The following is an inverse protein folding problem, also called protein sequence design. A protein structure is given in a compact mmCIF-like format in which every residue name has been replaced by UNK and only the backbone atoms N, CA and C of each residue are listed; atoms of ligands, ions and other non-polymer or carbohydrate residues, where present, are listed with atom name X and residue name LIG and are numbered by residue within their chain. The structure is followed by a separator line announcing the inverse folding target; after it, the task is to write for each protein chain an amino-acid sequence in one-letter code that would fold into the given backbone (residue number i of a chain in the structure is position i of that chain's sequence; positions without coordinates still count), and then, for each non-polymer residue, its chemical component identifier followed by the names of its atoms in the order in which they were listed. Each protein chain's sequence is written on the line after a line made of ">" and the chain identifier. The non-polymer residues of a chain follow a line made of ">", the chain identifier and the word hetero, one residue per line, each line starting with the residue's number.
data_IF_298127925844
#
_entry.id   IF_298127925844
#
_cell.length_a   1.000
_cell.length_b   1.000
_cell.length_c   1.000
_cell.angle_alpha   90.00
_cell.angle_beta   90.00
_cell.angle_gamma   90.00
#
_symmetry.space_group_name_H-M   'P 1'
#
loop_
_entity.id
_entity.type
_entity.pdbx_description
1 polymer ?
#
# COMPACT_ATOMS: atom_id res chain seq x y z
N UNK A 1 -1.89 -2.67 -35.24
CA UNK A 1 -2.61 -2.43 -33.84
C UNK A 1 -2.78 -1.33 -33.60
N UNK A 2 -4.57 -1.16 -33.22
CA UNK A 2 -5.15 0.32 -33.18
C UNK A 2 -4.82 0.72 -31.70
N UNK A 3 -5.79 1.54 -31.59
CA UNK A 3 -5.73 1.85 -30.13
C UNK A 3 -6.01 1.25 -28.69
N UNK A 4 -7.59 0.56 -29.58
CA UNK A 4 -8.17 -0.19 -28.94
C UNK A 4 -7.73 -1.84 -28.62
N UNK A 5 -7.41 -2.33 -29.89
CA UNK A 5 -6.16 -3.15 -29.76
C UNK A 5 -5.11 -3.39 -28.61
N UNK A 6 -4.86 -2.03 -28.31
CA UNK A 6 -3.49 -2.09 -27.47
C UNK A 6 -3.87 -2.14 -25.68
N UNK A 7 -5.30 -0.81 -25.96
CA UNK A 7 -5.84 -0.88 -24.53
C UNK A 7 -6.43 -2.01 -24.63
N UNK A 8 -6.93 -3.45 -25.04
CA UNK A 8 -7.72 -4.87 -24.78
C UNK A 8 -6.15 -5.97 -24.54
N UNK A 9 -4.86 -5.69 -24.40
CA UNK A 9 -3.92 -6.19 -23.75
C UNK A 9 -4.06 -6.32 -22.34
N UNK A 10 -4.79 -5.92 -21.82
CA UNK A 10 -4.59 -6.31 -20.30
C UNK A 10 -5.70 -5.42 -19.59
N UNK A 11 -6.40 -5.71 -18.83
CA UNK A 11 -6.58 -5.27 -17.77
C UNK A 11 -6.42 -4.44 -16.43
N UNK A 12 -6.13 -3.53 -16.06
CA UNK A 12 -5.35 -2.77 -14.95
C UNK A 12 -6.45 -3.29 -13.66
N UNK A 13 -5.15 -3.33 -12.54
CA UNK A 13 -5.59 -3.28 -11.41
C UNK A 13 -6.04 -1.91 -10.87
N UNK A 14 -7.09 -2.15 -9.83
CA UNK A 14 -6.88 -0.63 -9.51
C UNK A 14 -6.35 -0.36 -8.18
N UNK A 15 -5.73 0.92 -8.11
CA UNK A 15 -5.00 1.56 -7.60
C UNK A 15 -4.59 2.55 -6.36
N UNK A 16 -4.82 2.63 -5.30
CA UNK A 16 -4.85 3.45 -4.16
C UNK A 16 -3.39 4.17 -4.12
N UNK A 17 -3.11 5.51 -4.14
CA UNK A 17 -1.57 5.74 -3.46
C UNK A 17 -1.97 7.01 -2.12
N UNK A 18 -1.30 7.17 -1.19
CA UNK A 18 -1.50 7.79 -0.19
C UNK A 18 0.06 8.73 0.12
N UNK A 19 0.01 9.84 0.69
CA UNK A 19 1.11 10.18 1.59
C UNK A 19 0.65 10.34 2.66
N UNK A 20 1.62 9.75 3.70
CA UNK A 20 1.46 9.91 5.29
C UNK A 20 2.55 10.85 5.77
N UNK A 21 2.43 12.21 6.45
CA UNK A 21 3.25 13.21 7.36
C UNK A 21 4.05 12.08 8.13
N UNK A 22 5.56 11.94 8.23
CA UNK A 22 6.14 11.06 8.97
C UNK A 22 7.98 11.58 9.14
N UNK A 23 8.12 12.08 10.39
CA UNK A 23 9.30 12.80 10.78
C UNK A 23 10.59 11.73 10.07
N UNK A 24 11.37 12.76 10.03
CA UNK A 24 12.80 12.34 8.86
C UNK A 24 13.19 11.37 10.11
N UNK A 25 13.39 11.53 11.22
CA UNK A 25 14.16 10.13 11.83
C UNK A 25 13.53 9.16 12.24
N UNK A 26 12.17 8.81 11.84
CA UNK A 26 11.35 7.60 11.65
C UNK A 26 11.52 7.15 9.91
N UNK A 27 11.52 7.78 9.24
CA UNK A 27 11.80 7.59 7.46
C UNK A 27 13.08 6.95 7.39
N UNK A 28 14.33 7.36 7.93
CA UNK A 28 15.26 6.68 7.84
C UNK A 28 15.40 5.20 8.92
N UNK A 29 14.41 4.67 9.56
CA UNK A 29 14.09 3.53 10.30
C UNK A 29 13.99 2.61 9.09
N UNK A 30 12.48 3.29 8.37
CA UNK A 30 12.47 2.32 7.20
C UNK A 30 13.50 1.95 5.94
N UNK A 31 13.63 0.64 5.90
CA UNK A 31 14.55 0.37 5.18
C UNK A 31 14.41 -0.25 4.03
N UNK A 32 13.42 -0.29 2.85
CA UNK A 32 12.81 -1.02 1.76
C UNK A 32 14.36 -1.93 1.44
N UNK A 33 13.51 -3.02 0.73
CA UNK A 33 14.52 -3.67 -0.17
C UNK A 33 15.34 -3.20 -1.43
N UNK A 34 16.65 -3.08 -1.20
CA UNK A 34 17.68 -2.10 -1.79
C UNK A 34 17.69 -1.82 -3.42
N UNK A 35 16.83 -2.99 -4.04
CA UNK A 35 16.68 -3.23 -5.06
C UNK A 35 15.15 -2.94 -6.12
N UNK A 36 14.62 -3.09 -5.06
CA UNK A 36 13.29 -2.96 -5.96
C UNK A 36 11.80 -2.20 -4.91
N UNK A 37 12.37 -2.31 -3.66
CA UNK A 37 11.77 -1.49 -2.48
C UNK A 37 10.27 -1.78 -2.56
N UNK A 38 10.10 -3.03 -3.01
CA UNK A 38 8.30 -4.00 -2.85
C UNK A 38 8.08 -4.01 -1.58
N UNK A 39 9.21 -4.29 -0.34
CA UNK A 39 8.90 -4.46 0.92
C UNK A 39 10.13 -4.18 1.60
N UNK A 40 9.74 -3.48 2.97
CA UNK A 40 10.45 -3.41 4.22
C UNK A 40 11.30 -4.70 4.36
N UNK A 41 12.40 -4.22 4.88
CA UNK A 41 13.28 -5.41 4.82
C UNK A 41 13.29 -5.33 6.74
N UNK A 42 13.45 -3.38 7.21
CA UNK A 42 13.07 -2.96 8.67
C UNK A 42 12.22 -1.61 8.17
N UNK A 43 11.46 -1.56 9.60
CA UNK A 43 11.23 -2.78 10.67
C UNK A 43 10.14 -3.73 10.43
N UNK A 44 10.47 -5.29 10.52
CA UNK A 44 9.76 -6.26 10.73
C UNK A 44 8.40 -6.48 10.99
N UNK A 45 8.08 -5.59 12.28
CA UNK A 45 7.07 -5.23 12.74
C UNK A 45 5.37 -4.88 11.98
N UNK A 46 6.57 -3.55 10.63
CA UNK A 46 5.75 -2.87 10.17
C UNK A 46 5.40 -3.42 8.86
N UNK A 47 6.51 -4.14 8.32
CA UNK A 47 6.43 -5.40 7.26
C UNK A 47 5.19 -6.08 7.39
N UNK A 48 5.30 -6.85 8.64
CA UNK A 48 4.09 -7.57 8.95
C UNK A 48 2.67 -7.19 9.14
N UNK A 49 2.20 -5.97 9.57
CA UNK A 49 1.48 -5.04 9.15
C UNK A 49 0.89 -4.84 7.29
N UNK A 50 1.95 -5.00 6.81
CA UNK A 50 1.44 -4.75 5.78
C UNK A 50 0.97 -6.17 5.09
N UNK A 51 1.84 -7.10 5.13
CA UNK A 51 1.08 -8.79 5.05
C UNK A 51 0.08 -8.87 5.34
N UNK A 52 -0.67 -8.54 6.60
CA UNK A 52 -1.95 -8.82 7.50
C UNK A 52 -3.22 -7.77 6.93
N UNK A 53 -2.59 -6.68 6.60
CA UNK A 53 -3.67 -5.67 6.17
C UNK A 53 -4.32 -6.48 4.49
N UNK A 54 -2.94 -6.49 3.83
CA UNK A 54 -3.49 -7.47 2.48
C UNK A 54 -4.32 -9.04 2.35
N UNK A 55 -4.19 -9.57 3.51
CA UNK A 55 -4.93 -10.61 3.84
C UNK A 55 -6.38 -10.37 4.22
N UNK A 56 -6.41 -9.36 5.59
CA UNK A 56 -7.82 -9.14 5.84
C UNK A 56 -8.12 -8.33 4.62
N UNK A 57 -8.04 -7.49 3.53
CA UNK A 57 -8.77 -6.96 2.54
C UNK A 57 -9.21 -7.76 1.66
N UNK A 58 -7.89 -9.08 1.25
CA UNK A 58 -8.37 -10.14 0.46
C UNK A 58 -9.86 -11.17 0.94
N UNK A 59 -9.99 -11.39 2.65
CA UNK A 59 -10.90 -11.86 2.65
C UNK A 59 -12.06 -11.03 2.97
N UNK A 60 -12.05 -9.81 3.14
CA UNK A 60 -13.04 -9.00 3.14
C UNK A 60 -13.56 -8.66 2.09
N UNK A 61 -13.26 -8.76 0.73
CA UNK A 61 -13.74 -8.26 -0.58
C UNK A 61 -13.67 -9.77 -1.52
N UNK A 62 -13.36 -11.13 -0.83
CA UNK A 62 -13.78 -12.34 -1.69
C UNK A 62 -12.50 -12.51 -2.41
N UNK A 63 -11.19 -11.76 -2.54
CA UNK A 63 -10.09 -11.87 -3.19
C UNK A 63 -9.26 -12.72 -3.19
N UNK A 64 -8.03 -13.54 -3.53
CA UNK A 64 -7.23 -14.31 -3.59
C UNK A 64 -5.79 -13.17 -2.42
N UNK A 65 -4.98 -13.63 -1.70
CA UNK A 65 -4.06 -13.28 -0.86
C UNK A 65 -3.10 -12.09 -2.22
N UNK A 66 -3.24 -12.82 -3.39
CA UNK A 66 -2.01 -12.94 -4.50
C UNK A 66 -2.37 -11.62 -5.58
N UNK A 67 -3.78 -11.72 -5.01
CA UNK A 67 -4.37 -10.50 -5.81
C UNK A 67 -4.41 -8.97 -5.34
N UNK A 68 -4.11 -9.09 -4.19
CA UNK A 68 -3.70 -7.49 -3.58
C UNK A 68 -2.48 -7.43 -2.61
N UNK A 69 -1.86 -6.34 -3.53
CA UNK A 69 -0.48 -5.83 -3.31
C UNK A 69 -0.26 -4.70 -3.23
N UNK A 70 0.89 -4.52 -1.96
CA UNK A 70 0.80 -2.85 -1.05
C UNK A 70 2.08 -2.99 -0.78
N UNK A 71 2.86 -1.28 -0.29
CA UNK A 71 4.21 -1.55 -0.48
C UNK A 71 4.34 0.14 0.68
N UNK A 72 4.90 0.03 1.50
CA UNK A 72 5.40 1.16 2.15
C UNK A 72 6.97 1.91 2.07
N UNK A 73 6.55 2.59 1.32
CA UNK A 73 8.77 3.35 0.97
C UNK A 73 8.81 4.96 1.99
N UNK A 74 9.57 5.45 2.39
CA UNK A 74 10.19 6.68 2.70
C UNK A 74 9.82 7.31 1.43
N UNK A 75 9.76 8.77 1.26
CA UNK A 75 10.48 9.42 0.55
C UNK A 75 11.77 10.17 0.10
N UNK A 76 12.42 9.85 -0.23
CA UNK A 76 13.89 10.51 -0.55
C UNK A 76 13.88 12.01 -0.32
N UNK A 77 12.71 12.56 -0.89
CA UNK A 77 13.01 14.27 -1.15
C UNK A 77 11.79 14.85 -0.12
N UNK A 78 10.50 14.35 0.88
CA UNK A 78 9.61 14.74 1.39
C UNK A 78 9.71 14.20 3.13
N UNK A 79 9.38 14.57 4.11
CA UNK A 79 8.92 14.49 5.20
C UNK A 79 7.64 13.16 5.22
N UNK A 80 7.47 12.24 4.32
CA UNK A 80 6.25 11.32 3.91
C UNK A 80 6.86 10.00 3.80
N UNK A 81 6.08 9.19 4.26
CA UNK A 81 5.96 7.73 3.91
C UNK A 81 5.35 7.90 2.82
N UNK A 82 5.56 7.15 1.39
CA UNK A 82 4.57 6.65 0.35
C UNK A 82 3.82 5.07 0.60
N UNK A 83 2.19 5.64 0.50
CA UNK A 83 1.66 4.23 0.49
C UNK A 83 1.39 3.83 -1.06
N UNK A 84 1.28 2.46 -1.20
CA UNK A 84 0.50 1.99 -2.84
C UNK A 84 0.09 0.69 -2.06
N UNK A 85 -1.39 0.56 -2.39
CA UNK A 85 -1.82 -0.44 -2.88
C UNK A 85 -2.93 -0.51 -4.23
N UNK A 86 -2.59 -1.85 -4.58
CA UNK A 86 -2.83 -2.34 -5.68
C UNK A 86 -4.04 -3.69 -5.55
N UNK A 87 -5.47 -3.59 -5.85
CA UNK A 87 -6.26 -4.57 -6.18
C UNK A 87 -7.55 -4.78 -7.12
N UNK A 88 -7.56 -6.04 -7.52
CA UNK A 88 -8.95 -6.28 -8.97
C UNK A 88 -9.86 -5.02 -8.39
N UNK A 89 -10.79 -4.57 -9.18
CA UNK A 89 -11.92 -3.72 -8.87
C UNK A 89 -13.24 -4.85 -8.62
N UNK A 90 -13.79 -4.60 -7.49
CA UNK A 90 -14.78 -5.63 -6.62
C UNK A 90 -16.25 -4.35 -6.52
N UNK A 91 -16.73 -4.58 -8.12
CA UNK A 91 -17.91 -4.28 -7.86
C UNK A 91 -18.56 -4.90 -8.92
N UNK A 92 -20.00 -5.21 -8.73
CA UNK A 92 -21.06 -5.48 -9.93
C UNK A 92 -21.93 -4.25 -10.02
N UNK A 93 -21.81 -3.14 -9.42
CA UNK A 93 -22.40 -2.19 -9.98
C UNK A 93 -21.39 -0.78 -10.41
N UNK A 94 -21.57 -0.36 -11.78
CA UNK A 94 -20.63 0.33 -12.92
C UNK A 94 -20.76 1.95 -12.16
N UNK A 95 -19.73 2.37 -11.27
CA UNK A 95 -19.78 3.23 -10.64
C UNK A 95 -19.06 3.56 -8.96
N UNK A 96 -18.43 2.33 -8.89
CA UNK A 96 -17.88 2.14 -7.35
C UNK A 96 -16.61 1.82 -7.62
N UNK A 97 -15.84 2.45 -8.37
CA UNK A 97 -14.36 2.02 -8.29
C UNK A 97 -13.53 2.10 -7.64
N UNK A 98 -12.20 1.12 -7.31
CA UNK A 98 -11.67 1.29 -6.18
C UNK A 98 -11.36 0.92 -4.51
N UNK A 99 -12.61 0.11 -4.09
CA UNK A 99 -13.10 -0.08 -2.88
C UNK A 99 -11.62 -1.13 -1.64
N UNK A 100 -11.52 -2.31 -2.81
CA UNK A 100 -10.62 -2.84 -2.33
C UNK A 100 -9.16 -2.22 -2.03
N UNK A 101 -8.82 -1.76 -2.92
CA UNK A 101 -7.26 -0.96 -3.22
C UNK A 101 -7.43 0.38 -2.16
N UNK A 102 -8.18 0.87 -2.13
CA UNK A 102 -8.67 2.13 -1.14
C UNK A 102 -8.41 1.46 0.69
N UNK A 103 -9.05 0.48 0.60
CA UNK A 103 -9.51 -0.07 1.87
C UNK A 103 -8.36 -0.27 2.16
N UNK A 104 -6.86 -1.22 1.80
CA UNK A 104 -5.71 -1.64 1.69
C UNK A 104 -4.54 -0.37 1.88
N UNK A 105 -5.09 0.41 0.93
CA UNK A 105 -4.68 2.13 1.51
C UNK A 105 -4.29 2.84 2.27
N UNK A 106 -5.97 2.41 3.26
CA UNK A 106 -6.38 3.22 4.47
C UNK A 106 -6.38 2.22 5.34
N UNK A 107 -5.93 1.06 5.25
CA UNK A 107 -4.98 0.47 6.42
C UNK A 107 -3.45 0.49 6.79
N UNK A 108 -3.13 0.40 5.64
CA UNK A 108 -1.76 0.74 5.80
C UNK A 108 -0.68 2.08 6.22
N UNK A 109 -1.92 3.71 6.07
CA UNK A 109 -1.79 4.58 6.48
C UNK A 109 -1.83 4.41 8.09
N UNK A 110 -2.85 3.92 8.61
CA UNK A 110 -3.10 3.57 9.73
C UNK A 110 -2.21 3.08 10.65
N UNK A 111 -1.65 1.92 9.81
CA UNK A 111 -0.13 1.35 10.36
C UNK A 111 0.98 2.11 10.32
N UNK A 112 1.71 3.04 9.83
CA UNK A 112 2.45 4.08 9.71
C UNK A 112 2.05 5.23 10.90
N UNK A 113 0.90 5.81 10.41
CA UNK A 113 0.53 6.41 11.55
C UNK A 113 0.72 6.00 13.19
N UNK A 114 0.70 4.89 13.47
CA UNK A 114 0.60 4.30 14.44
C UNK A 114 2.14 3.77 15.02
N UNK A 115 2.57 3.60 14.21
CA UNK A 115 4.38 3.38 13.98
C UNK A 115 4.95 4.84 14.35
N UNK A 116 4.49 5.63 13.91
CA UNK A 116 5.07 7.29 14.25
C UNK A 116 4.50 7.42 15.71
N UNK A 117 3.56 7.46 16.23
CA UNK A 117 2.76 7.70 16.70
C UNK A 117 3.41 6.99 18.27
N UNK A 118 3.71 5.41 17.99
CA UNK A 118 4.38 4.89 19.18
C UNK A 118 5.61 4.84 19.07
N UNK A 119 7.06 5.48 17.96
CA UNK A 119 8.41 5.80 18.50
C UNK A 119 8.22 7.33 19.18
N UNK A 120 7.62 7.95 18.73
CA UNK A 120 7.24 9.82 19.22
C UNK A 120 6.39 9.59 20.68
N UNK A 121 5.89 8.63 21.42
CA UNK A 121 6.42 8.19 23.06
C UNK A 121 7.43 7.85 23.68
N UNK A 122 8.19 7.34 23.26
CA UNK A 122 9.28 6.57 23.18
C UNK A 122 10.86 7.67 23.51
N UNK A 123 10.38 9.03 23.09
CA UNK A 123 11.27 9.95 22.83
C UNK A 123 11.18 11.20 23.87
#
# INVERSE_FOLDING_TARGET
>A
MNADDWMGLFSELEVAQMKVACPREILNLLKPQPEHEKWLEEPKELQEKVYEAQKAVAEEFGLKETECRAFLRPSGTEDVCRVYAEAPSVSEEEGTQAKAALALAEKLKKAIEEFVASHAKRN
#
